data_IF_461247516646
#
_entry.id   IF_461247516646
#
_cell.length_a   1.000
_cell.length_b   1.000
_cell.length_c   1.000
_cell.angle_alpha   90.00
_cell.angle_beta   90.00
_cell.angle_gamma   90.00
#
_symmetry.space_group_name_H-M   'P 1'
#
loop_
_entity.id
_entity.type
_entity.pdbx_description
1 polymer ?
#
# COMPACT_ATOMS: atom_id res chain seq x y z
N UNK A 1 -17.57 -4.00 18.26
CA UNK A 1 -18.18 -4.84 17.15
C UNK A 1 -19.10 -5.96 17.80
N UNK A 2 -18.45 -6.68 18.69
CA UNK A 2 -19.19 -7.85 19.51
C UNK A 2 -20.68 -7.39 20.26
N UNK A 3 -20.49 -6.19 20.56
CA UNK A 3 -21.40 -5.91 21.92
C UNK A 3 -21.85 -4.47 21.44
N UNK A 4 -21.68 -3.97 20.16
CA UNK A 4 -22.58 -2.78 19.63
C UNK A 4 -23.63 -3.02 18.62
N UNK A 5 -25.15 -2.70 18.91
CA UNK A 5 -25.86 -2.91 18.40
C UNK A 5 -25.81 -2.40 16.78
N UNK A 6 -26.23 -3.52 15.42
CA UNK A 6 -26.41 -3.30 14.16
C UNK A 6 -26.10 -2.28 13.68
N UNK A 7 -26.45 -1.21 14.57
CA UNK A 7 -26.90 0.02 13.55
C UNK A 7 -25.51 1.10 14.48
N UNK A 8 -24.78 0.94 14.95
CA UNK A 8 -23.73 2.01 15.35
C UNK A 8 -22.79 2.38 13.97
N UNK A 9 -23.09 3.67 13.94
CA UNK A 9 -22.13 4.80 13.10
C UNK A 9 -20.86 5.30 13.43
N UNK A 10 -20.63 6.39 12.63
CA UNK A 10 -19.51 7.05 13.00
C UNK A 10 -19.95 8.09 13.77
N UNK A 11 -21.05 8.52 13.91
CA UNK A 11 -21.24 10.05 14.56
C UNK A 11 -21.69 9.29 16.06
N UNK A 12 -22.39 8.19 16.76
CA UNK A 12 -22.15 6.97 17.67
C UNK A 12 -21.36 7.14 18.17
N UNK A 13 -20.24 6.50 17.42
CA UNK A 13 -18.66 5.96 18.09
C UNK A 13 -17.74 7.45 18.49
N UNK A 14 -18.13 8.25 17.84
CA UNK A 14 -17.42 9.52 18.21
C UNK A 14 -18.68 10.46 19.14
N UNK A 15 -19.37 10.41 19.52
CA UNK A 15 -20.11 10.70 20.47
C UNK A 15 -19.72 10.06 21.85
N UNK A 16 -19.64 8.65 21.72
CA UNK A 16 -19.56 7.85 22.54
C UNK A 16 -17.80 7.95 23.34
N UNK A 17 -17.01 8.38 22.30
CA UNK A 17 -15.37 8.82 22.71
C UNK A 17 -15.15 9.97 23.27
N UNK A 18 -15.97 10.99 22.67
CA UNK A 18 -16.69 12.22 23.06
C UNK A 18 -16.66 12.55 24.60
N UNK A 19 -17.74 12.05 24.77
CA UNK A 19 -18.50 12.19 26.12
C UNK A 19 -18.74 11.40 27.13
N UNK A 20 -17.77 9.82 26.54
CA UNK A 20 -17.30 8.65 28.08
C UNK A 20 -16.80 9.24 28.88
N UNK A 21 -16.51 8.94 30.16
CA UNK A 21 -15.71 8.93 31.09
C UNK A 21 -14.87 7.78 31.05
N UNK A 22 -13.64 7.56 32.33
CA UNK A 22 -12.74 6.59 32.00
C UNK A 22 -13.48 5.50 32.72
N UNK A 23 -14.24 5.10 33.47
CA UNK A 23 -15.46 4.40 34.07
C UNK A 23 -16.08 3.35 32.64
N UNK A 24 -17.41 4.69 32.02
CA UNK A 24 -17.73 3.80 30.89
C UNK A 24 -16.79 3.03 30.02
N UNK A 25 -15.52 3.99 29.27
CA UNK A 25 -14.39 3.20 28.62
C UNK A 25 -13.74 1.35 29.29
N UNK A 26 -13.95 1.40 30.51
CA UNK A 26 -13.51 0.18 31.04
C UNK A 26 -14.17 -0.60 31.39
N UNK A 27 -15.71 -0.55 32.09
CA UNK A 27 -17.03 -0.92 31.80
C UNK A 27 -17.01 -1.61 29.87
N UNK A 28 -17.41 -1.00 28.79
CA UNK A 28 -17.30 -1.14 27.87
C UNK A 28 -16.29 -2.26 27.57
N UNK A 29 -14.65 -2.38 27.87
CA UNK A 29 -13.50 -3.09 27.70
C UNK A 29 -14.25 -4.44 28.62
N UNK A 30 -14.72 -4.34 29.76
CA UNK A 30 -14.83 -5.58 30.72
C UNK A 30 -16.03 -6.59 29.78
N UNK A 31 -16.97 -5.95 29.26
CA UNK A 31 -17.94 -7.02 28.48
C UNK A 31 -17.53 -7.59 27.09
N UNK A 32 -16.04 -6.97 26.74
CA UNK A 32 -15.22 -7.97 26.03
C UNK A 32 -14.40 -8.55 26.52
N UNK A 33 -14.60 -10.10 27.05
CA UNK A 33 -13.79 -10.94 27.44
C UNK A 33 -12.54 -10.92 27.28
N UNK A 34 -12.06 -11.12 25.66
CA UNK A 34 -10.82 -11.12 25.30
C UNK A 34 -9.60 -9.50 25.54
N UNK A 35 -10.68 -8.43 25.98
CA UNK A 35 -9.60 -7.15 26.26
C UNK A 35 -9.16 -7.24 27.76
N UNK A 36 -9.92 -7.90 28.39
CA UNK A 36 -9.81 -7.49 30.00
C UNK A 36 -8.41 -7.76 30.20
N UNK A 37 -7.25 -8.20 29.38
CA UNK A 37 -5.80 -7.66 30.07
C UNK A 37 -5.27 -6.30 29.92
N UNK A 38 -6.22 -5.81 28.44
CA UNK A 38 -6.15 -4.24 28.26
C UNK A 38 -6.18 -3.46 29.34
N UNK A 39 -7.06 -3.70 30.35
CA UNK A 39 -7.79 -2.58 31.58
C UNK A 39 -6.92 -2.48 32.24
N UNK A 40 -6.30 -3.71 32.53
CA UNK A 40 -4.77 -3.47 33.77
C UNK A 40 -3.79 -2.48 33.12
N UNK A 41 -3.92 -1.92 31.65
CA UNK A 41 -2.81 -1.37 31.34
C UNK A 41 -3.42 -0.22 30.92
N UNK A 42 -4.56 0.23 31.21
CA UNK A 42 -5.75 1.25 30.58
C UNK A 42 -5.36 1.76 32.41
N UNK A 43 -5.77 1.44 32.95
CA UNK A 43 -6.93 1.83 34.16
C UNK A 43 -5.64 1.44 35.87
N UNK A 44 -4.21 1.33 35.06
CA UNK A 44 -3.58 0.77 36.23
C UNK A 44 -3.45 1.96 37.30
N UNK A 45 -3.81 1.93 38.93
CA UNK A 45 -3.36 2.45 39.81
C UNK A 45 -4.89 3.73 39.58
N UNK A 46 -6.06 3.65 39.27
CA UNK A 46 -7.33 3.90 39.45
C UNK A 46 -7.54 4.98 38.64
N UNK A 47 -8.73 5.62 38.98
CA UNK A 47 -9.26 6.59 37.87
C UNK A 47 -8.74 7.75 37.87
N UNK A 48 -7.93 8.48 38.90
CA UNK A 48 -7.07 9.24 39.22
C UNK A 48 -5.94 10.01 38.96
N UNK A 49 -5.29 7.98 38.82
CA UNK A 49 -3.58 7.88 37.78
C UNK A 49 -3.08 9.16 36.82
N UNK A 50 -2.09 9.57 36.49
CA UNK A 50 -1.56 10.23 35.76
C UNK A 50 -1.68 9.80 34.08
N UNK A 51 -1.07 8.07 34.69
CA UNK A 51 -1.08 7.76 33.33
C UNK A 51 -2.71 7.05 33.23
N UNK A 52 -3.41 6.96 33.28
CA UNK A 52 -5.27 6.72 33.11
C UNK A 52 -5.20 8.28 32.36
N UNK A 53 -5.39 8.94 33.05
CA UNK A 53 -5.95 10.35 32.10
C UNK A 53 -4.61 10.38 31.32
N UNK A 54 -3.70 10.45 30.87
CA UNK A 54 -2.68 10.54 30.13
C UNK A 54 -3.14 9.98 28.69
N UNK A 55 -3.70 8.61 29.17
CA UNK A 55 -3.73 7.28 27.68
C UNK A 55 -5.25 8.11 27.62
N UNK A 56 -6.41 8.53 28.44
CA UNK A 56 -7.23 8.32 27.96
C UNK A 56 -7.44 10.13 27.24
N UNK A 57 -6.73 11.33 27.35
CA UNK A 57 -6.51 12.17 26.82
C UNK A 57 -5.80 11.93 25.45
N UNK A 58 -5.17 10.98 25.46
CA UNK A 58 -4.49 11.17 23.81
C UNK A 58 -5.63 10.03 23.22
N UNK A 59 -6.77 9.10 23.81
CA UNK A 59 -7.53 8.76 23.03
C UNK A 59 -9.00 9.63 22.43
N UNK A 60 -9.16 10.43 23.69
CA UNK A 60 -9.72 11.65 22.49
C UNK A 60 -9.04 13.00 21.77
N UNK A 61 -7.64 12.79 22.03
CA UNK A 61 -7.46 13.85 20.59
C UNK A 61 -7.02 13.39 19.40
N UNK A 62 -6.99 11.38 19.86
CA UNK A 62 -7.01 10.52 18.36
C UNK A 62 -8.29 10.68 18.11
N UNK A 63 -9.88 11.02 18.96
CA UNK A 63 -10.84 10.94 17.99
C UNK A 63 -11.30 11.88 17.38
N UNK A 64 -10.91 13.57 17.97
CA UNK A 64 -11.18 14.56 17.77
C UNK A 64 -10.85 14.58 16.41
N UNK A 65 -9.00 14.16 15.88
CA UNK A 65 -8.24 14.57 14.90
C UNK A 65 -9.40 13.60 13.63
N UNK A 66 -9.72 12.07 14.29
CA UNK A 66 -9.75 11.02 13.38
C UNK A 66 -11.42 11.62 12.47
N UNK A 67 -12.16 11.92 13.47
CA UNK A 67 -13.57 11.93 13.07
C UNK A 67 -13.92 13.99 12.57
N UNK A 68 -13.38 13.70 11.72
CA UNK A 68 -13.86 15.08 10.76
C UNK A 68 -14.42 15.06 9.90
N UNK A 69 -15.39 16.40 9.33
CA UNK A 69 -15.83 16.40 8.01
C UNK A 69 -17.21 15.48 8.22
N UNK A 70 -17.22 14.91 6.97
CA UNK A 70 -18.24 13.34 6.91
C UNK A 70 -18.21 12.35 7.76
N UNK A 71 -16.73 11.92 8.03
CA UNK A 71 -16.29 11.04 8.95
C UNK A 71 -16.90 10.84 10.40
N UNK A 72 -17.34 12.63 10.48
CA UNK A 72 -18.01 12.71 12.06
C UNK A 72 -19.91 12.00 11.38
N UNK A 73 -20.24 12.18 10.53
CA UNK A 73 -21.62 11.99 10.61
C UNK A 73 -21.68 10.99 10.33
N UNK A 74 -23.21 10.78 10.23
CA UNK A 74 -24.19 9.24 10.29
C UNK A 74 -23.88 9.29 9.02
N UNK A 75 -23.69 7.55 8.53
CA UNK A 75 -23.42 7.48 7.05
C UNK A 75 -23.68 5.83 6.96
N UNK A 76 -24.31 5.35 6.02
CA UNK A 76 -24.69 4.09 5.37
C UNK A 76 -23.61 3.38 4.61
N UNK A 77 -22.31 4.36 4.43
CA UNK A 77 -21.55 3.39 3.37
C UNK A 77 -20.68 2.03 4.64
N UNK A 78 -20.72 0.89 3.54
CA UNK A 78 -19.36 0.01 4.56
C UNK A 78 -18.64 -0.71 3.36
N UNK A 79 -17.60 -0.62 3.59
CA UNK A 79 -16.66 -0.77 2.87
C UNK A 79 -16.50 -2.38 2.70
N UNK A 80 -16.54 -3.18 3.22
CA UNK A 80 -17.10 -4.85 3.59
C UNK A 80 -18.21 -5.09 3.15
N UNK A 81 -19.28 -4.44 3.07
CA UNK A 81 -20.38 -4.85 2.02
C UNK A 81 -20.09 -4.43 0.64
N UNK A 82 -19.37 -3.21 0.74
CA UNK A 82 -18.98 -3.00 -1.04
C UNK A 82 -18.25 -4.12 -1.68
N UNK A 83 -17.43 -4.53 -0.87
CA UNK A 83 -15.79 -5.52 -1.36
C UNK A 83 -16.82 -6.88 -1.65
N UNK A 84 -17.93 -7.03 -0.58
CA UNK A 84 -18.41 -8.51 -0.63
C UNK A 84 -19.83 -8.48 -1.68
N UNK A 85 -20.64 -7.59 -2.05
CA UNK A 85 -21.59 -7.29 -3.17
C UNK A 85 -21.14 -7.31 -4.49
N UNK A 86 -21.13 -8.26 -5.55
CA UNK A 86 -21.01 -8.17 -6.88
C UNK A 86 -20.90 -7.22 -7.71
N UNK A 87 -21.08 -6.52 -8.60
CA UNK A 87 -20.91 -5.80 -9.67
C UNK A 87 -20.79 -4.19 -10.26
N UNK A 88 -19.54 -4.19 -10.59
CA UNK A 88 -18.70 -3.85 -11.51
C UNK A 88 -18.86 -2.20 -11.14
N UNK A 89 -18.90 -1.71 -9.49
CA UNK A 89 -18.50 -1.09 -8.60
C UNK A 89 -17.16 -0.32 -8.39
N UNK A 90 -17.40 0.89 -8.41
CA UNK A 90 -15.87 1.67 -8.28
C UNK A 90 -15.67 2.18 -6.91
N UNK A 91 -15.06 2.50 -6.13
CA UNK A 91 -14.96 3.33 -5.14
C UNK A 91 -14.00 4.38 -5.57
N UNK A 92 -13.88 5.74 -5.41
CA UNK A 92 -12.60 6.49 -5.57
C UNK A 92 -12.29 6.77 -3.90
N UNK A 93 -10.82 6.67 -3.68
CA UNK A 93 -10.43 7.33 -2.32
C UNK A 93 -9.71 8.41 -2.97
N UNK A 94 -10.46 10.13 -2.61
CA UNK A 94 -9.12 10.85 -2.85
C UNK A 94 -8.46 11.67 -2.07
N UNK A 95 -7.20 11.80 -2.26
CA UNK A 95 -6.66 12.09 -0.73
C UNK A 95 -6.29 13.87 -1.18
N UNK A 96 -6.93 14.39 -0.50
CA UNK A 96 -6.85 15.63 -0.09
C UNK A 96 -5.79 16.31 0.53
N UNK A 97 -4.82 17.01 -0.29
CA UNK A 97 -3.31 17.16 0.17
C UNK A 97 -3.12 18.38 1.29
N UNK A 98 -4.75 19.33 1.39
CA UNK A 98 -4.81 19.84 2.22
C UNK A 98 -4.93 19.44 3.84
N UNK A 99 -6.12 18.39 4.14
CA UNK A 99 -6.14 17.37 5.33
C UNK A 99 -5.31 16.09 4.96
N UNK A 100 -5.24 15.67 3.85
CA UNK A 100 -4.82 14.61 3.96
C UNK A 100 -4.43 13.68 4.98
N UNK A 101 -2.97 14.51 5.50
CA UNK A 101 -2.50 13.82 6.35
C UNK A 101 -3.24 13.77 8.18
N UNK A 102 -4.17 14.38 8.06
CA UNK A 102 -5.06 13.65 9.30
C UNK A 102 -5.82 12.65 8.77
N UNK A 103 -6.34 12.31 7.59
CA UNK A 103 -6.64 11.54 7.64
C UNK A 103 -6.49 10.56 6.80
N UNK A 104 -4.75 10.24 6.99
CA UNK A 104 -4.43 9.02 6.48
C UNK A 104 -4.44 8.08 7.31
N UNK A 105 -5.24 8.02 8.60
CA UNK A 105 -5.47 6.91 9.41
C UNK A 105 -6.42 6.28 9.12
N UNK A 106 -7.74 6.46 8.27
CA UNK A 106 -9.14 6.43 7.76
C UNK A 106 -8.50 5.95 6.86
N UNK A 107 -8.15 6.69 5.72
CA UNK A 107 -7.45 5.62 4.85
C UNK A 107 -6.94 4.63 4.49
N UNK A 108 -5.90 3.95 5.59
CA UNK A 108 -5.42 2.97 5.55
C UNK A 108 -6.50 2.39 6.01
N UNK A 109 -7.39 2.52 7.61
CA UNK A 109 -8.24 1.61 7.81
C UNK A 109 -9.37 0.97 6.83
N UNK A 110 -9.52 2.12 5.72
CA UNK A 110 -10.38 1.57 5.09
C UNK A 110 -9.79 0.75 3.69
N UNK A 111 -8.78 0.83 3.25
CA UNK A 111 -7.52 0.07 2.36
C UNK A 111 -7.45 -1.12 3.07
N UNK A 112 -6.73 -1.29 4.30
CA UNK A 112 -6.82 -2.59 4.62
C UNK A 112 -7.90 -3.40 4.98
N UNK A 113 -8.92 -2.92 5.64
CA UNK A 113 -10.62 -3.48 5.30
C UNK A 113 -10.72 -4.40 4.28
N UNK A 114 -11.01 -3.48 3.25
CA UNK A 114 -10.95 -3.69 1.26
C UNK A 114 -9.71 -4.67 1.28
N UNK A 115 -8.81 -5.08 1.87
CA UNK A 115 -7.89 -5.91 1.45
C UNK A 115 -8.01 -6.75 2.16
N UNK A 116 -8.31 -6.82 3.30
CA UNK A 116 -8.59 -7.96 4.21
C UNK A 116 -10.13 -9.07 3.58
N UNK A 117 -11.22 -8.02 3.68
CA UNK A 117 -12.34 -8.65 2.54
C UNK A 117 -12.19 -9.45 1.63
N UNK A 118 -11.08 -8.89 0.43
CA UNK A 118 -11.10 -9.00 -0.59
C UNK A 118 -10.08 -10.73 -0.46
N UNK A 119 -9.48 -10.94 0.73
CA UNK A 119 -8.49 -11.92 0.65
C UNK A 119 -9.23 -12.99 1.21
N UNK A 120 -10.33 -12.54 2.22
CA UNK A 120 -11.85 -13.52 2.63
C UNK A 120 -12.68 -13.69 1.59
N UNK A 121 -12.54 -13.53 0.81
CA UNK A 121 -13.37 -14.28 -0.69
C UNK A 121 -13.13 -15.60 -1.36
N UNK A 122 -13.57 -16.16 -1.98
CA UNK A 122 -13.26 -17.32 -3.14
C UNK A 122 -13.17 -16.38 -4.41
N UNK A 123 -12.14 -17.26 -5.50
CA UNK A 123 -11.73 -16.48 -6.57
C UNK A 123 -13.14 -16.95 -7.63
N UNK A 124 -14.13 -17.41 -7.25
CA UNK A 124 -15.14 -17.74 -8.50
C UNK A 124 -16.23 -16.45 -7.85
N UNK A 125 -15.69 -15.61 -6.77
CA UNK A 125 -16.77 -14.70 -6.78
C UNK A 125 -16.32 -13.26 -7.47
N UNK A 126 -15.39 -13.62 -8.00
CA UNK A 126 -15.04 -12.05 -9.48
C UNK A 126 -13.58 -11.88 -8.79
N UNK A 127 -13.02 -10.97 -9.36
CA UNK A 127 -11.88 -9.91 -9.10
C UNK A 127 -12.16 -8.33 -8.08
N UNK A 128 -10.76 -8.77 -7.25
CA UNK A 128 -11.03 -6.79 -6.84
C UNK A 128 -10.27 -6.23 -7.62
N UNK A 129 -10.16 -5.01 -7.72
CA UNK A 129 -9.17 -4.28 -8.68
C UNK A 129 -8.52 -3.40 -7.42
N UNK A 130 -7.56 -3.26 -6.83
CA UNK A 130 -6.96 -2.21 -6.36
C UNK A 130 -6.04 -1.35 -7.19
N UNK A 131 -6.31 -0.62 -7.29
CA UNK A 131 -5.48 1.17 -8.42
C UNK A 131 -5.02 2.17 -6.71
N UNK A 132 -3.39 1.80 -6.78
CA UNK A 132 -2.78 2.98 -6.01
C UNK A 132 -2.50 3.60 -6.56
N UNK A 133 -2.37 4.71 -7.10
CA UNK A 133 -1.63 6.16 -7.77
C UNK A 133 -0.54 6.24 -7.33
N UNK A 134 -0.61 6.74 -5.84
CA UNK A 134 0.56 7.00 -5.28
C UNK A 134 0.75 6.50 -3.59
N UNK A 135 1.60 5.10 -3.65
CA UNK A 135 1.52 3.88 -2.84
C UNK A 135 2.10 4.49 -1.76
N UNK A 136 3.01 5.71 -1.62
CA UNK A 136 3.93 6.54 -0.49
C UNK A 136 2.80 7.02 0.62
N UNK A 137 1.18 7.41 0.05
CA UNK A 137 0.42 8.18 0.64
C UNK A 137 0.04 7.32 1.55
N UNK A 138 -0.02 5.59 1.46
CA UNK A 138 -0.41 4.84 2.46
C UNK A 138 0.44 3.96 3.14
N UNK A 139 1.58 4.80 3.71
CA UNK A 139 2.62 3.58 4.56
C UNK A 139 1.77 2.43 5.63
N UNK A 140 2.68 1.85 5.90
CA UNK A 140 2.55 1.14 6.92
C UNK A 140 0.82 0.30 6.97
N UNK A 141 0.33 -0.32 5.61
CA UNK A 141 -0.66 -1.20 5.14
C UNK A 141 -0.37 -2.13 5.85
N UNK A 142 -1.21 -3.09 6.86
CA UNK A 142 -1.42 -4.11 7.57
C UNK A 142 -1.35 -5.39 6.34
N UNK A 143 -2.29 -5.45 5.56
CA UNK A 143 -2.84 -6.87 4.86
C UNK A 143 -1.78 -6.26 3.12
N UNK A 144 -1.03 -5.81 3.01
CA UNK A 144 -0.80 -5.18 1.53
C UNK A 144 0.19 -6.72 1.20
N UNK A 145 1.04 -6.80 2.11
CA UNK A 145 2.19 -7.74 1.77
C UNK A 145 1.49 -9.35 1.34
N UNK A 146 0.43 -9.71 2.43
CA UNK A 146 -0.78 -10.50 1.86
C UNK A 146 -1.23 -10.63 0.64
N UNK A 147 -1.69 -9.15 0.56
CA UNK A 147 -2.69 -9.17 -0.74
C UNK A 147 -1.88 -9.31 -1.87
N UNK A 148 -0.55 -8.91 -1.63
CA UNK A 148 0.11 -8.68 -2.84
C UNK A 148 0.94 -10.43 -3.66
N UNK A 149 0.98 -10.71 -2.58
CA UNK A 149 1.79 -12.57 -2.21
C UNK A 149 0.77 -13.19 -2.45
N UNK A 150 -0.61 -13.01 -1.96
CA UNK A 150 -1.68 -14.12 -2.00
C UNK A 150 -3.10 -13.96 -2.76
N UNK A 151 -2.95 -12.43 -2.90
CA UNK A 151 -4.68 -12.26 -3.53
C UNK A 151 -4.97 -12.97 -4.70
N UNK A 152 -3.64 -12.71 -5.72
CA UNK A 152 -4.13 -13.44 -6.93
C UNK A 152 -4.74 -14.78 -6.83
N UNK A 153 -4.44 -15.70 -6.03
CA UNK A 153 -5.66 -17.16 -6.14
C UNK A 153 -7.19 -17.12 -5.48
N UNK A 154 -7.07 -15.36 -4.91
CA UNK A 154 -8.25 -14.88 -4.04
C UNK A 154 -9.20 -14.11 -4.74
N UNK A 155 -8.61 -13.61 -5.94
CA UNK A 155 -9.34 -12.23 -7.19
C UNK A 155 -8.27 -11.43 -6.76
N UNK A 156 -7.87 -11.02 -5.82
CA UNK A 156 -7.71 -9.91 -5.13
C UNK A 156 -6.29 -9.32 -6.35
N UNK A 157 -6.59 -8.02 -7.31
CA UNK A 157 -5.47 -7.78 -8.21
C UNK A 157 -5.10 -6.04 -7.64
N UNK A 158 -3.57 -5.98 -8.17
CA UNK A 158 -3.21 -4.91 -7.54
C UNK A 158 -2.39 -4.53 -8.35
N UNK A 159 -2.59 -2.81 -8.88
CA UNK A 159 -1.71 -1.70 -9.65
C UNK A 159 -1.16 -0.82 -8.60
N UNK A 160 0.10 -0.59 -8.46
CA UNK A 160 0.94 0.10 -8.14
C UNK A 160 1.99 1.18 -8.51
N UNK A 161 1.25 2.28 -8.25
CA UNK A 161 2.54 3.61 -8.66
C UNK A 161 2.98 4.25 -7.81
N UNK A 162 4.22 4.71 -8.13
CA UNK A 162 5.37 4.85 -7.11
C UNK A 162 5.96 5.85 -7.73
N UNK A 163 6.70 6.34 -7.19
CA UNK A 163 7.75 7.61 -8.17
C UNK A 163 9.74 7.13 -7.88
N UNK A 164 9.58 6.66 -6.71
CA UNK A 164 11.01 6.16 -6.38
C UNK A 164 10.35 4.60 -5.32
N UNK A 165 11.66 3.88 -5.09
CA UNK A 165 11.56 3.28 -4.21
C UNK A 165 12.08 3.38 -3.08
N UNK A 166 12.50 4.11 -2.33
CA UNK A 166 12.95 4.83 -1.65
C UNK A 166 12.01 5.29 -0.32
N UNK A 167 11.02 5.94 -0.98
CA UNK A 167 9.97 6.43 -0.49
C UNK A 167 8.67 4.93 0.35
N UNK A 168 9.32 4.04 -1.03
CA UNK A 168 8.25 2.90 0.15
C UNK A 168 8.80 2.28 0.97
N UNK A 169 10.47 1.90 0.96
CA UNK A 169 11.32 2.05 2.41
C UNK A 169 11.10 2.24 3.51
N UNK A 170 10.75 4.12 3.05
CA UNK A 170 10.85 4.81 4.19
C UNK A 170 9.69 4.54 4.96
N UNK A 171 8.28 4.02 4.21
CA UNK A 171 7.02 3.85 4.75
C UNK A 171 6.85 2.44 5.20
N UNK A 172 8.03 1.37 4.66
CA UNK A 172 7.70 -0.13 5.45
C UNK A 172 8.94 -0.68 5.16
N UNK A 173 10.02 -0.26 5.52
CA UNK A 173 11.22 -0.62 6.27
C UNK A 173 11.79 -1.70 4.83
N UNK A 174 13.29 -1.94 4.86
CA UNK A 174 13.62 -2.58 3.74
C UNK A 174 12.85 -4.05 3.15
N UNK A 175 13.03 -5.18 4.21
CA UNK A 175 12.70 -5.76 3.46
C UNK A 175 11.14 -6.08 3.25
N UNK A 176 10.10 -5.27 3.88
CA UNK A 176 8.29 -5.39 3.50
C UNK A 176 8.51 -5.10 2.62
N UNK A 177 9.06 -3.60 1.96
CA UNK A 177 9.23 -2.98 0.73
C UNK A 177 9.62 -4.03 -0.24
N UNK A 178 10.67 -4.86 -0.25
CA UNK A 178 11.14 -5.42 -0.91
C UNK A 178 10.42 -6.67 -1.50
N UNK A 179 9.49 -7.26 -0.37
CA UNK A 179 8.66 -8.40 -0.42
C UNK A 179 7.00 -7.94 -1.12
N UNK A 180 6.73 -6.57 -0.90
CA UNK A 180 5.84 -6.26 -1.89
C UNK A 180 5.93 -6.20 -2.96
N UNK A 181 7.41 -4.99 -3.75
CA UNK A 181 7.88 -4.80 -5.01
C UNK A 181 7.81 -6.25 -5.93
N UNK A 182 8.41 -6.90 -4.80
CA UNK A 182 9.05 -8.58 -5.85
C UNK A 182 7.78 -9.49 -6.57
N UNK A 183 6.47 -9.54 -5.61
CA UNK A 183 5.55 -9.89 -5.66
C UNK A 183 4.75 -9.98 -6.40
N UNK A 184 5.08 -8.04 -7.33
CA UNK A 184 4.26 -7.64 -8.29
C UNK A 184 5.06 -8.15 -9.88
N UNK A 185 4.15 -8.89 -10.48
CA UNK A 185 5.30 -9.58 -11.38
C UNK A 185 5.07 -8.93 -12.58
N UNK A 186 4.46 -7.99 -13.27
CA UNK A 186 3.96 -6.97 -14.06
C UNK A 186 4.98 -5.53 -13.98
N UNK A 187 5.83 -4.96 -14.43
CA UNK A 187 6.50 -3.92 -14.22
C UNK A 187 6.59 -2.74 -15.46
N UNK A 188 6.07 -1.58 -15.26
CA UNK A 188 6.31 -1.14 -16.25
C UNK A 188 7.28 0.40 -15.97
N UNK A 189 8.25 0.60 -16.51
CA UNK A 189 9.31 1.68 -15.40
C UNK A 189 9.54 2.78 -16.88
N UNK A 190 8.91 3.70 -16.51
CA UNK A 190 9.11 5.30 -17.21
C UNK A 190 10.32 5.63 -16.72
N UNK A 191 10.94 7.23 -17.02
CA UNK A 191 12.07 7.66 -16.74
C UNK A 191 12.15 8.29 -15.46
N UNK A 192 13.31 7.18 -14.95
CA UNK A 192 13.84 7.02 -13.63
C UNK A 192 15.03 7.71 -13.68
N UNK A 193 15.26 9.08 -12.73
CA UNK A 193 16.50 9.93 -12.37
C UNK A 193 17.10 9.06 -11.33
N UNK A 194 16.45 8.64 -10.37
CA UNK A 194 16.79 7.99 -8.55
C UNK A 194 17.73 6.62 -9.24
N UNK A 195 18.61 6.69 -8.50
CA UNK A 195 20.11 5.58 -8.91
C UNK A 195 19.31 4.71 -7.81
N UNK A 196 18.70 4.69 -6.89
CA UNK A 196 18.58 3.67 -6.14
C UNK A 196 17.19 2.55 -6.99
N UNK A 197 16.35 3.19 -7.34
CA UNK A 197 15.36 2.98 -8.31
C UNK A 197 15.71 2.06 -9.75
N UNK A 198 16.83 2.81 -10.40
CA UNK A 198 17.46 2.36 -11.39
C UNK A 198 18.17 0.86 -10.94
N UNK A 199 19.24 0.74 -10.08
CA UNK A 199 19.46 -0.48 -9.32
C UNK A 199 18.45 -1.77 -9.11
N UNK A 200 17.31 -1.12 -8.18
CA UNK A 200 16.00 -2.17 -8.37
C UNK A 200 15.81 -2.52 -9.68
N UNK A 201 15.66 -1.89 -10.64
CA UNK A 201 14.66 -2.15 -11.59
C UNK A 201 15.40 -2.93 -12.66
N UNK A 202 17.11 -2.95 -12.60
CA UNK A 202 17.98 -3.76 -13.38
C UNK A 202 18.14 -4.93 -12.67
N UNK A 203 18.25 -5.41 -11.38
CA UNK A 203 18.10 -6.14 -10.65
C UNK A 203 16.83 -7.16 -10.78
N UNK A 204 16.20 -6.58 -11.19
CA UNK A 204 14.47 -7.00 -11.70
C UNK A 204 14.57 -7.83 -12.28
N UNK A 205 15.10 -7.35 -13.24
CA UNK A 205 15.34 -8.15 -14.72
C UNK A 205 16.65 -8.67 -14.70
N UNK A 206 17.43 -8.53 -14.21
CA UNK A 206 18.91 -9.17 -14.05
C UNK A 206 19.72 -9.04 -15.10
N UNK A 207 20.52 -9.82 -15.28
CA UNK A 207 21.80 -9.81 -16.41
C UNK A 207 22.15 -11.06 -17.37
N UNK A 208 22.57 -11.02 -18.55
CA UNK A 208 22.20 -11.06 -19.68
C UNK A 208 24.12 -11.24 -20.08
N UNK A 209 24.38 -12.24 -20.67
CA UNK A 209 25.58 -12.25 -22.15
C UNK A 209 25.06 -11.04 -23.05
N UNK A 210 26.38 -10.71 -23.69
CA UNK A 210 26.20 -9.78 -24.42
C UNK A 210 27.51 -9.55 -25.15
N UNK A 211 27.11 -9.47 -26.39
CA UNK A 211 28.01 -9.05 -27.43
C UNK A 211 28.41 -7.97 -27.60
N UNK A 212 29.59 -7.54 -27.07
CA UNK A 212 30.20 -6.07 -27.80
C UNK A 212 31.15 -6.37 -28.63
N UNK A 213 30.79 -5.15 -30.28
CA UNK A 213 31.95 -5.61 -31.34
C UNK A 213 32.36 -4.02 -31.48
N UNK A 214 33.57 -4.18 -30.71
CA UNK A 214 34.71 -2.61 -30.80
C UNK A 214 35.30 -2.64 -32.67
N UNK A 215 34.86 -1.46 -33.20
CA UNK A 215 35.50 -1.24 -34.35
C UNK A 215 36.75 -0.79 -34.50
N UNK A 216 37.77 -1.09 -35.04
CA UNK A 216 39.38 -0.98 -34.67
C UNK A 216 39.26 0.86 -35.07
N UNK A 217 39.76 1.66 -34.92
CA UNK A 217 40.08 2.95 -35.38
C UNK A 217 40.65 2.86 -36.21
N UNK A 218 41.38 1.94 -37.24
CA UNK A 218 42.22 1.81 -38.35
C UNK A 218 42.07 1.29 -39.28
N UNK A 219 41.77 1.15 -40.42
CA UNK A 219 41.31 0.13 -41.30
C UNK A 219 42.05 -1.08 -41.81
N UNK A 220 43.65 -1.36 -40.49
CA UNK A 220 44.28 -2.47 -40.27
C UNK A 220 43.57 -3.51 -39.39
N UNK A 221 43.55 -2.68 -38.34
CA UNK A 221 42.62 -3.06 -37.27
C UNK A 221 40.75 -3.77 -37.43
N UNK A 222 41.19 -5.16 -37.32
CA UNK A 222 39.52 -5.83 -37.72
C UNK A 222 38.79 -5.43 -36.22
N UNK A 223 37.63 -5.68 -36.32
CA UNK A 223 36.90 -5.31 -35.33
C UNK A 223 37.20 -6.61 -34.14
N UNK A 224 36.98 -6.25 -32.87
CA UNK A 224 36.97 -7.28 -31.61
C UNK A 224 36.10 -7.66 -31.18
N UNK A 225 35.91 -8.77 -30.78
CA UNK A 225 34.36 -9.32 -30.17
C UNK A 225 34.93 -9.59 -28.58
N UNK A 226 34.22 -8.88 -28.10
CA UNK A 226 34.26 -9.12 -26.64
C UNK A 226 32.70 -9.44 -26.04
N UNK A 227 32.87 -11.09 -25.51
CA UNK A 227 31.33 -11.54 -24.66
C UNK A 227 31.64 -10.94 -22.93
N UNK A 228 30.34 -10.28 -22.21
CA UNK A 228 30.63 -9.87 -21.07
C UNK A 228 29.27 -10.07 -20.30
N UNK A 229 28.89 -10.44 -19.19
CA UNK A 229 27.96 -10.33 -18.95
C UNK A 229 27.35 -8.44 -18.28
N UNK A 230 26.12 -8.23 -18.51
CA UNK A 230 25.93 -6.84 -18.57
C UNK A 230 24.73 -7.30 -18.24
N UNK A 231 23.84 -5.79 -17.72
CA UNK A 231 22.06 -5.73 -17.58
C UNK A 231 21.39 -6.41 -18.80
N UNK A 232 20.38 -6.97 -18.19
CA UNK A 232 19.25 -6.87 -19.75
C UNK A 232 18.76 -5.42 -19.40
N UNK A 233 18.86 -4.63 -19.10
CA UNK A 233 17.84 -3.01 -18.93
C UNK A 233 19.20 -2.11 -18.23
N UNK A 234 20.30 -1.14 -19.31
CA UNK A 234 21.11 -1.21 -18.84
C UNK A 234 20.73 0.80 -18.27
N UNK A 235 21.68 1.17 -17.52
CA UNK A 235 21.28 2.30 -16.64
C UNK A 235 20.79 3.58 -17.72
N UNK A 236 21.34 3.35 -18.64
CA UNK A 236 21.11 4.60 -19.84
C UNK A 236 19.35 4.50 -20.88
N UNK A 237 19.32 3.11 -20.85
CA UNK A 237 17.91 2.93 -21.75
C UNK A 237 16.90 3.43 -20.63
N UNK A 238 17.01 3.33 -19.37
CA UNK A 238 15.64 3.98 -17.69
C UNK A 238 16.28 5.76 -18.09
N UNK A 239 17.22 6.19 -18.30
CA UNK A 239 17.51 7.91 -18.19
C UNK A 239 17.30 8.05 -19.79
N UNK A 240 17.07 7.44 -20.56
CA UNK A 240 16.98 7.78 -21.79
C UNK A 240 15.50 7.89 -22.40
N UNK A 241 15.00 7.62 -21.71
CA UNK A 241 13.62 7.51 -21.73
C UNK A 241 12.35 8.81 -21.96
N UNK A 242 12.11 8.63 -23.20
CA UNK A 242 11.30 10.34 -23.51
C UNK A 242 9.95 10.29 -22.62
N UNK A 243 9.11 11.56 -22.84
CA UNK A 243 7.79 10.92 -22.52
C UNK A 243 6.94 10.48 -23.18
N UNK A 244 6.26 9.53 -22.89
CA UNK A 244 5.47 8.44 -23.72
C UNK A 244 6.04 7.09 -23.58
N UNK A 245 7.46 7.08 -23.45
CA UNK A 245 8.16 5.63 -23.10
C UNK A 245 8.51 4.87 -21.53
N UNK A 246 8.44 3.88 -22.05
CA UNK A 246 8.52 2.83 -21.10
C UNK A 246 8.93 1.51 -21.13
N UNK A 247 9.73 0.95 -19.83
CA UNK A 247 10.34 -0.46 -20.47
C UNK A 247 9.26 -1.52 -19.73
N UNK A 248 8.68 -2.32 -19.98
CA UNK A 248 7.94 -2.81 -19.76
C UNK A 248 7.82 -4.69 -19.46
N UNK A 249 8.14 -5.24 -18.49
CA UNK A 249 8.20 -6.17 -18.42
C UNK A 249 7.04 -7.54 -17.50
N UNK A 250 6.69 -8.48 -18.47
CA UNK A 250 5.93 -9.17 -18.03
C UNK A 250 5.92 -10.53 -17.75
N UNK A 251 6.15 -10.77 -15.84
CA UNK A 251 6.57 -12.25 -15.64
C UNK A 251 6.25 -13.75 -16.30
N UNK A 252 5.03 -13.33 -16.54
CA UNK A 252 4.13 -14.51 -16.97
C UNK A 252 4.50 -15.13 -18.62
N UNK A 253 5.61 -14.11 -19.13
CA UNK A 253 6.09 -14.36 -20.83
C UNK A 253 7.57 -14.27 -20.56
N UNK A 254 8.23 -15.31 -21.09
CA UNK A 254 9.59 -15.65 -20.96
C UNK A 254 10.14 -14.67 -22.15
N UNK A 255 9.22 -13.27 -22.28
CA UNK A 255 10.11 -12.53 -23.18
C UNK A 255 11.23 -11.61 -22.40
N UNK A 256 11.78 -11.35 -22.94
CA UNK A 256 12.76 -9.93 -22.37
C UNK A 256 11.97 -8.37 -21.93
N UNK A 257 12.36 -7.23 -21.01
CA UNK A 257 11.65 -6.03 -20.96
C UNK A 257 11.87 -5.66 -22.36
N UNK A 258 10.72 -5.19 -22.60
CA UNK A 258 10.42 -4.54 -23.76
C UNK A 258 10.06 -3.26 -24.02
N UNK A 259 10.84 -2.02 -24.57
CA UNK A 259 10.73 -0.91 -24.38
C UNK A 259 9.87 -0.15 -25.36
N UNK A 260 8.71 0.38 -24.65
CA UNK A 260 7.17 0.73 -25.48
C UNK A 260 7.56 2.70 -25.79
N UNK A 261 6.52 2.77 -26.49
CA UNK A 261 5.97 4.38 -26.98
C UNK A 261 4.56 4.34 -27.00
N UNK A 262 3.81 5.24 -25.92
CA UNK A 262 2.64 5.12 -25.61
C UNK A 262 2.60 5.70 -27.14
N UNK A 263 0.94 5.74 -27.96
CA UNK A 263 0.41 6.42 -29.08
C UNK A 263 0.10 7.56 -28.47
N UNK A 264 0.06 8.62 -29.13
CA UNK A 264 -0.55 9.94 -29.05
C UNK A 264 -1.84 10.27 -29.11
#
# INVERSE_FOLDING_TARGET
>A
YKNFPEDLDNAELYAYLRDANINDVVDALMSVGDLRGIIDYIYNGGEGSEQTQGVYSELRNVANELFIGNFRERGSFSVREFIRKKGGRILFIEYDLSIGKVLTPIYKVMIDLAIKEALSRDKSEGNVFFVIDEFKLLPNLYHIDDGVNFGRSLGAKFIVAMQNIQQIIDGYGYEKAHSILSALGTSIAFRVTDKATREFIQNLYGVNRKRFIYKGVSYSEGNKEQVSYSNVVEDWDLLGLKTGEAVISISEYDAAPMKFKFAE
#
